data_IF_716864027791
#
_entry.id   IF_716864027791
#
_cell.length_a   1.000
_cell.length_b   1.000
_cell.length_c   1.000
_cell.angle_alpha   90.00
_cell.angle_beta   90.00
_cell.angle_gamma   90.00
#
_symmetry.space_group_name_H-M   'P 1'
#
loop_
_entity.id
_entity.type
_entity.pdbx_description
1 polymer ?
#
# COMPACT_ATOMS: atom_id res chain seq x y z
N UNK A 1 8.56 18.62 -22.09
CA UNK A 1 9.22 17.54 -21.55
C UNK A 1 8.39 17.15 -20.72
N UNK A 2 8.12 16.01 -21.32
CA UNK A 2 7.05 14.56 -20.67
C UNK A 2 7.96 13.74 -19.71
N UNK A 3 7.75 14.30 -18.64
CA UNK A 3 8.64 13.11 -17.67
C UNK A 3 7.54 11.92 -17.53
N UNK A 4 8.54 10.83 -18.10
CA UNK A 4 7.72 9.44 -17.60
C UNK A 4 7.56 9.66 -16.28
N UNK A 5 5.67 9.21 -16.09
CA UNK A 5 5.19 8.95 -15.37
C UNK A 5 5.73 8.05 -14.77
N UNK A 6 6.89 8.28 -13.70
CA UNK A 6 7.47 7.35 -12.86
C UNK A 6 6.68 6.75 -11.74
N UNK A 7 5.95 5.36 -11.40
CA UNK A 7 5.47 5.19 -10.38
C UNK A 7 6.57 4.89 -9.22
N UNK A 8 7.91 5.22 -9.16
CA UNK A 8 8.48 5.15 -8.53
C UNK A 8 8.83 5.98 -7.32
N UNK A 9 8.43 7.46 -7.86
CA UNK A 9 8.23 8.41 -6.48
C UNK A 9 7.21 7.93 -5.77
N UNK A 10 5.38 7.79 -6.24
CA UNK A 10 4.48 7.57 -5.72
C UNK A 10 4.75 6.16 -4.42
N UNK A 11 5.45 4.98 -5.22
CA UNK A 11 5.95 4.31 -4.02
C UNK A 11 6.75 4.40 -2.82
N UNK A 12 7.66 5.39 -3.17
CA UNK A 12 9.03 5.93 -2.34
C UNK A 12 8.34 6.65 -1.24
N UNK A 13 7.22 7.44 -1.74
CA UNK A 13 6.50 8.04 -1.05
C UNK A 13 5.34 7.17 0.11
N UNK A 14 4.63 5.94 -0.67
CA UNK A 14 4.24 5.18 0.50
C UNK A 14 4.77 4.21 1.19
N UNK A 15 5.95 4.20 0.60
CA UNK A 15 6.79 3.09 1.58
C UNK A 15 7.10 3.91 3.51
N UNK A 16 7.64 5.25 2.67
CA UNK A 16 7.52 6.17 4.25
C UNK A 16 6.53 6.59 5.03
N UNK A 17 5.59 6.47 3.94
CA UNK A 17 4.00 6.38 5.01
C UNK A 17 3.70 5.65 5.96
N UNK A 18 4.05 4.30 5.48
CA UNK A 18 3.90 2.83 6.18
C UNK A 18 4.97 2.78 7.36
N UNK A 19 6.10 3.39 7.13
CA UNK A 19 6.94 3.16 8.28
C UNK A 19 6.53 4.39 9.31
N UNK A 20 6.02 5.67 8.64
CA UNK A 20 5.76 6.73 9.54
C UNK A 20 4.00 6.11 10.50
N UNK A 21 3.45 5.40 9.87
CA UNK A 21 2.04 5.23 10.15
C UNK A 21 1.64 3.99 10.97
N UNK A 22 3.20 2.76 11.13
CA UNK A 22 3.65 1.62 12.15
C UNK A 22 4.26 2.54 13.03
N UNK A 23 5.08 3.81 13.15
CA UNK A 23 5.09 4.14 14.27
C UNK A 23 4.68 4.59 15.26
N UNK A 24 3.23 5.38 14.46
CA UNK A 24 1.87 6.32 15.49
C UNK A 24 1.05 4.56 15.94
N UNK A 25 1.58 3.74 14.92
CA UNK A 25 0.30 2.48 15.31
C UNK A 25 0.88 2.04 16.72
N UNK A 26 2.10 2.01 17.17
CA UNK A 26 3.18 1.56 18.06
C UNK A 26 3.17 1.93 19.20
N UNK A 27 3.05 3.48 18.77
CA UNK A 27 3.03 4.49 20.04
C UNK A 27 1.37 4.32 20.62
N UNK A 28 0.54 4.57 19.67
CA UNK A 28 -1.54 4.40 20.18
C UNK A 28 -1.27 3.10 20.83
N UNK A 29 -0.90 2.09 20.62
CA UNK A 29 -1.39 0.91 21.68
C UNK A 29 -0.80 0.87 22.70
N UNK A 30 0.44 1.54 22.89
CA UNK A 30 0.52 1.63 24.51
C UNK A 30 0.02 2.67 24.98
N UNK A 31 -0.68 3.67 24.52
CA UNK A 31 -1.60 3.75 25.18
C UNK A 31 -3.23 3.59 24.98
N UNK A 32 -3.68 3.28 24.32
CA UNK A 32 -4.75 2.28 24.09
C UNK A 32 -4.58 0.96 23.47
N UNK A 33 -4.60 0.63 25.25
CA UNK A 33 -3.73 -0.88 25.07
C UNK A 33 -5.06 -1.81 24.43
N UNK A 34 -6.26 -1.37 24.78
CA UNK A 34 -7.50 -2.55 24.20
C UNK A 34 -7.39 -2.35 22.75
N UNK A 35 -7.41 -1.45 22.06
CA UNK A 35 -6.68 -1.17 20.35
C UNK A 35 -5.84 -2.04 19.77
N UNK A 36 -4.58 -3.07 20.47
CA UNK A 36 -3.96 -3.65 20.29
C UNK A 36 -4.34 -4.67 19.10
N UNK A 37 -5.00 -5.54 19.59
CA UNK A 37 -5.77 -7.01 18.63
C UNK A 37 -5.94 -6.16 17.49
N UNK A 38 -6.84 -5.08 16.97
CA UNK A 38 -7.19 -4.76 15.92
C UNK A 38 -5.98 -3.86 14.99
N UNK A 39 -5.19 -3.61 15.52
CA UNK A 39 -4.29 -2.60 15.24
C UNK A 39 -2.47 -3.26 14.64
N UNK A 40 -2.78 -4.85 15.76
CA UNK A 40 -2.28 -5.76 15.45
C UNK A 40 -2.11 -6.60 13.76
N UNK A 41 -3.14 -6.79 13.45
CA UNK A 41 -3.83 -6.66 12.25
C UNK A 41 -3.69 -5.75 10.95
N UNK A 42 -3.74 -4.70 11.55
CA UNK A 42 -3.67 -3.55 10.66
C UNK A 42 -1.69 -3.25 10.01
N UNK A 43 -0.91 -3.30 11.34
CA UNK A 43 0.61 -3.34 10.93
C UNK A 43 1.18 -4.92 10.34
N UNK A 44 0.19 -6.12 10.30
CA UNK A 44 0.81 -6.89 9.55
C UNK A 44 0.38 -6.47 7.85
N UNK A 45 -0.75 -6.11 7.72
CA UNK A 45 -1.42 -5.35 6.31
C UNK A 45 -0.45 -4.34 5.64
N UNK A 46 -0.18 -3.57 6.77
CA UNK A 46 1.07 -2.74 6.39
C UNK A 46 2.39 -2.92 5.76
N UNK A 47 2.80 -3.86 6.82
CA UNK A 47 3.76 -4.88 6.46
C UNK A 47 3.95 -5.60 5.01
N UNK A 48 2.63 -6.37 4.62
CA UNK A 48 2.51 -7.16 3.56
C UNK A 48 2.52 -6.03 2.04
N UNK A 49 1.64 -4.62 2.54
CA UNK A 49 1.27 -3.76 1.31
C UNK A 49 3.13 -3.44 0.92
N UNK A 50 3.78 -2.91 2.07
CA UNK A 50 5.15 -2.92 1.77
C UNK A 50 6.15 -3.73 0.65
N UNK A 51 5.93 -5.46 1.58
CA UNK A 51 6.66 -5.93 0.32
C UNK A 51 5.96 -5.89 -1.13
N UNK A 52 4.65 -5.45 -1.35
CA UNK A 52 4.34 -5.61 -2.46
C UNK A 52 4.92 -3.81 -3.27
N UNK A 53 4.79 -3.00 -2.24
CA UNK A 53 5.63 -1.86 -2.89
C UNK A 53 6.91 -2.34 -3.22
N UNK A 54 8.15 -2.92 -2.18
CA UNK A 54 9.29 -2.71 -2.96
C UNK A 54 9.55 -3.57 -3.93
N UNK A 55 8.76 -4.61 -4.02
CA UNK A 55 9.01 -5.65 -5.16
C UNK A 55 8.69 -4.49 -6.50
N UNK A 56 7.24 -3.79 -5.98
CA UNK A 56 7.38 -2.46 -7.33
C UNK A 56 7.88 -1.88 -7.75
N UNK A 57 8.81 -1.52 -6.65
CA UNK A 57 9.73 -0.46 -6.81
C UNK A 57 10.95 -0.74 -7.69
N UNK A 58 11.34 -2.04 -7.71
CA UNK A 58 12.35 -2.65 -8.80
C UNK A 58 11.81 -3.20 -10.32
N UNK A 59 10.54 -2.89 -10.67
CA UNK A 59 9.97 -3.38 -11.70
C UNK A 59 10.17 -2.46 -12.74
N UNK A 60 10.75 -2.20 -13.89
CA UNK A 60 11.64 -0.95 -14.63
C UNK A 60 11.02 -0.90 -16.35
N UNK A 61 10.17 -2.13 -15.87
CA UNK A 61 8.96 -2.69 -17.33
C UNK A 61 7.59 -2.21 -17.34
N UNK A 62 7.15 -1.51 -16.79
CA UNK A 62 5.53 -1.36 -16.62
C UNK A 62 5.15 -0.54 -17.44
N UNK A 63 4.33 -1.30 -18.13
CA UNK A 63 3.37 -1.00 -19.58
C UNK A 63 2.54 0.60 -19.68
N UNK A 64 2.71 1.28 -19.99
CA UNK A 64 2.12 2.69 -19.81
C UNK A 64 0.48 2.65 -19.91
N UNK A 65 0.07 1.37 -20.36
CA UNK A 65 -1.54 1.05 -20.14
C UNK A 65 -1.74 0.90 -18.59
N UNK A 66 -1.00 0.00 -17.99
CA UNK A 66 -1.19 -0.33 -16.41
C UNK A 66 -0.60 0.63 -15.47
N UNK A 67 0.37 1.77 -15.84
CA UNK A 67 0.92 2.87 -15.25
C UNK A 67 -0.33 3.47 -14.64
N UNK A 68 -1.07 4.08 -15.22
CA UNK A 68 -2.14 4.82 -15.27
C UNK A 68 -3.61 4.26 -13.78
N UNK A 69 -3.34 3.16 -14.48
CA UNK A 69 -4.13 2.22 -12.96
C UNK A 69 -3.58 2.61 -12.14
N UNK A 70 -2.25 2.21 -11.62
CA UNK A 70 -1.09 1.46 -11.05
C UNK A 70 -1.45 3.51 -10.25
N UNK A 71 -1.05 4.51 -10.72
CA UNK A 71 -1.24 5.48 -9.74
C UNK A 71 -2.39 5.82 -9.31
N UNK A 72 -3.50 5.27 -9.79
CA UNK A 72 -4.93 5.81 -8.96
C UNK A 72 -4.66 4.70 -7.35
N UNK A 73 -4.46 3.42 -8.01
CA UNK A 73 -4.55 2.58 -6.75
C UNK A 73 -3.54 3.03 -5.41
N UNK A 74 -2.26 3.71 -5.95
CA UNK A 74 -1.07 4.23 -5.16
C UNK A 74 -1.82 5.46 -3.98
N UNK A 75 -2.61 6.25 -5.16
CA UNK A 75 -2.83 7.30 -4.69
C UNK A 75 -3.53 7.23 -3.52
N UNK A 76 -5.13 6.06 -3.38
CA UNK A 76 -6.22 5.79 -2.53
C UNK A 76 -5.68 4.92 -1.90
N UNK A 77 -4.28 4.06 -1.90
CA UNK A 77 -3.69 3.83 -0.55
C UNK A 77 -3.03 5.06 0.10
N UNK A 78 -2.48 6.33 -0.27
CA UNK A 78 -1.74 7.50 0.33
C UNK A 78 -2.90 7.50 1.49
N UNK A 79 -3.97 7.97 0.42
CA UNK A 79 -5.37 8.66 1.35
C UNK A 79 -5.49 7.49 2.79
N UNK A 80 -5.73 5.89 2.25
CA UNK A 80 -6.44 5.30 3.71
C UNK A 80 -4.65 5.65 5.11
N UNK A 81 -3.88 6.08 4.38
CA UNK A 81 -2.73 5.87 5.29
C UNK A 81 -2.83 7.15 5.94
N UNK A 82 -3.38 8.18 5.51
CA UNK A 82 -3.69 10.05 6.39
C UNK A 82 -5.14 9.00 7.11
N UNK A 83 -5.68 8.37 6.15
CA UNK A 83 -7.07 8.39 7.24
C UNK A 83 -6.71 7.36 8.39
N UNK A 84 -5.99 6.14 7.96
CA UNK A 84 -5.45 5.45 10.07
C UNK A 84 -4.71 6.20 10.67
N UNK A 85 -3.96 7.50 10.26
CA UNK A 85 -3.69 8.51 11.30
C UNK A 85 -4.48 9.09 11.59
N UNK A 86 -5.41 9.68 10.74
CA UNK A 86 -6.54 10.77 11.25
C UNK A 86 -7.36 9.81 12.18
N UNK A 87 -7.74 9.03 12.46
CA UNK A 87 -8.61 7.95 13.16
C UNK A 87 -7.91 7.67 14.58
N UNK A 88 -6.51 7.44 14.62
CA UNK A 88 -5.78 7.23 15.82
C UNK A 88 -5.67 8.69 16.54
N UNK A 89 -5.47 9.82 16.12
CA UNK A 89 -5.35 10.85 16.63
C UNK A 89 -6.90 11.03 17.13
N UNK A 90 -7.52 11.49 16.61
CA UNK A 90 -9.50 11.40 17.13
C UNK A 90 -9.22 10.55 18.11
N UNK A 91 -9.12 9.49 18.11
CA UNK A 91 -9.26 7.95 19.14
C UNK A 91 -8.72 7.65 20.47
N UNK A 92 -7.47 8.79 20.71
CA UNK A 92 -6.52 8.67 21.84
C UNK A 92 -7.05 8.32 23.27
N UNK A 93 -8.64 8.45 23.56
CA UNK A 93 -9.29 8.12 24.42
C UNK A 93 -9.84 6.07 24.52
N UNK A 94 -9.43 5.42 24.56
CA UNK A 94 -10.10 3.69 25.26
C UNK A 94 -11.98 3.67 24.90
N UNK A 95 -12.38 5.11 25.28
CA UNK A 95 -14.01 4.75 24.74
C UNK A 95 -14.16 5.33 23.52
N UNK A 96 -13.23 6.35 22.70
CA UNK A 96 -13.75 6.92 21.90
C UNK A 96 -12.77 5.65 20.51
N UNK A 97 -11.99 4.77 21.23
CA UNK A 97 -11.39 3.71 20.13
C UNK A 97 -12.69 2.71 20.09
N UNK A 98 -13.44 2.47 21.17
CA UNK A 98 -14.02 1.11 20.98
C UNK A 98 -15.68 1.48 20.36
N UNK A 99 -15.97 2.79 20.45
CA UNK A 99 -17.27 3.26 20.04
C UNK A 99 -16.90 3.71 18.42
N UNK A 100 -15.62 4.32 17.68
CA UNK A 100 -15.79 4.82 16.61
C UNK A 100 -14.36 4.29 15.92
N UNK A 101 -13.33 4.21 16.82
CA UNK A 101 -11.61 3.78 16.23
C UNK A 101 -11.92 2.40 15.61
N UNK A 102 -12.40 1.66 16.14
CA UNK A 102 -12.48 0.11 15.92
C UNK A 102 -13.65 -0.10 14.28
N UNK A 103 -14.28 0.39 14.24
CA UNK A 103 -14.99 0.09 13.15
C UNK A 103 -14.06 1.38 11.97
N UNK A 104 -13.76 2.19 12.23
CA UNK A 104 -13.20 2.80 10.94
C UNK A 104 -11.69 2.43 10.64
N UNK A 105 -11.24 1.82 11.55
CA UNK A 105 -10.15 0.85 11.10
C UNK A 105 -10.46 -0.33 10.29
N UNK A 106 -11.48 -0.77 10.58
CA UNK A 106 -11.52 -2.38 9.86
C UNK A 106 -12.09 -1.55 8.79
N UNK A 107 -12.48 -0.28 8.11
CA UNK A 107 -12.67 0.21 6.69
C UNK A 107 -11.16 0.42 6.35
N UNK A 108 -10.51 1.33 7.01
CA UNK A 108 -9.04 1.75 6.43
C UNK A 108 -8.59 -0.49 5.90
N UNK A 109 -8.32 -1.05 6.78
CA UNK A 109 -8.03 -2.41 6.39
C UNK A 109 -8.90 -3.30 5.02
N UNK A 110 -10.13 -2.82 5.23
CA UNK A 110 -10.61 -3.64 3.48
C UNK A 110 -10.25 -2.89 2.71
N UNK A 111 -9.72 -1.64 2.78
CA UNK A 111 -8.97 -0.99 1.78
C UNK A 111 -7.38 -1.01 1.36
N UNK A 112 -7.10 -1.25 2.69
CA UNK A 112 -5.35 -1.78 2.65
C UNK A 112 -5.31 -3.38 1.66
N UNK A 113 -6.38 -3.78 2.21
CA UNK A 113 -6.33 -5.81 1.53
C UNK A 113 -6.68 -5.51 0.34
N UNK A 114 -7.48 -5.15 -0.39
CA UNK A 114 -7.69 -4.42 -1.71
C UNK A 114 -6.59 -3.85 -2.41
N UNK A 115 -5.71 -2.87 -2.00
CA UNK A 115 -5.31 -1.77 -2.82
C UNK A 115 -3.81 -2.90 -2.66
N UNK A 116 -3.53 -3.74 -1.90
CA UNK A 116 -2.53 -4.83 -1.68
C UNK A 116 -2.85 -5.97 -3.14
N UNK A 117 -4.34 -6.28 -3.06
CA UNK A 117 -5.27 -7.37 -4.13
C UNK A 117 -4.51 -6.81 -5.63
N UNK A 118 -4.55 -5.38 -5.78
CA UNK A 118 -5.03 -4.89 -7.02
C UNK A 118 -3.65 -5.05 -7.72
N UNK A 119 -2.61 -3.86 -6.92
CA UNK A 119 -0.76 -3.82 -6.77
C UNK A 119 -0.17 -5.58 -7.30
N UNK A 120 -0.87 -6.46 -6.17
CA UNK A 120 -0.42 -7.60 -6.40
C UNK A 120 -1.03 -8.06 -8.11
N UNK A 121 -1.93 -8.38 -8.53
CA UNK A 121 -2.18 -8.48 -9.60
C UNK A 121 -1.63 -7.57 -11.07
N UNK A 122 -1.71 -6.53 -10.46
CA UNK A 122 -0.22 -5.48 -11.63
C UNK A 122 1.08 -6.05 -11.66
N UNK A 123 1.70 -6.65 -10.43
CA UNK A 123 2.75 -7.11 -10.46
C UNK A 123 2.91 -8.49 -11.41
N UNK A 124 1.48 -9.24 -10.91
CA UNK A 124 1.70 -10.74 -12.09
C UNK A 124 1.62 -10.53 -13.63
N UNK A 125 0.58 -9.21 -13.50
CA UNK A 125 0.74 -8.59 -15.19
C UNK A 125 1.91 -8.57 -15.78
N UNK A 126 2.43 -7.37 -15.14
CA UNK A 126 4.19 -6.96 -14.97
C UNK A 126 4.75 -8.15 -15.84
N UNK A 127 5.28 -9.30 -14.68
CA UNK A 127 5.82 -10.11 -14.91
C UNK A 127 5.47 -10.99 -16.35
N UNK A 128 4.12 -11.42 -16.65
CA UNK A 128 3.87 -12.10 -17.98
C UNK A 128 4.19 -11.35 -19.05
N UNK A 129 4.40 -9.89 -18.86
CA UNK A 129 4.34 -9.08 -20.13
C UNK A 129 6.11 -9.02 -19.88
N UNK A 130 6.83 -9.09 -19.31
CA UNK A 130 8.43 -9.24 -19.45
C UNK A 130 8.86 -10.71 -20.21
N UNK A 131 8.02 -11.56 -19.42
CA UNK A 131 8.18 -12.90 -19.76
C UNK A 131 8.01 -13.47 -21.33
N UNK A 132 6.80 -12.77 -21.99
CA UNK A 132 6.39 -12.68 -23.24
C UNK A 132 7.53 -11.84 -24.36
N UNK A 133 7.87 -11.16 -23.79
CA UNK A 133 8.84 -9.38 -24.89
C UNK A 133 10.27 -10.24 -24.71
N UNK A 134 11.02 -10.95 -23.93
CA UNK A 134 11.85 -11.85 -23.36
C UNK A 134 11.73 -13.49 -24.44
N UNK A 135 10.59 -13.89 -24.61
CA UNK A 135 10.86 -15.00 -25.13
C UNK A 135 10.36 -14.35 -26.66
N UNK A 136 9.86 -13.47 -26.82
CA UNK A 136 9.62 -12.87 -28.58
C UNK A 136 11.03 -12.30 -28.88
N UNK A 137 11.69 -11.76 -28.20
CA UNK A 137 13.25 -10.93 -28.76
C UNK A 137 13.93 -12.51 -29.04
N UNK A 138 14.00 -13.56 -28.00
CA UNK A 138 14.58 -14.99 -27.86
C UNK A 138 14.77 -15.19 -29.12
N UNK A 139 13.29 -15.75 -29.67
CA UNK A 139 12.70 -16.39 -30.93
C UNK A 139 12.86 -15.41 -32.33
N UNK A 140 12.87 -14.27 -32.05
CA UNK A 140 13.03 -13.10 -33.61
C UNK A 140 13.88 -12.03 -33.56
N UNK A 141 15.43 -12.40 -32.85
CA UNK A 141 16.66 -11.94 -33.04
C UNK A 141 17.90 -12.73 -33.14
N UNK A 142 17.97 -13.09 -34.27
CA UNK A 142 18.83 -14.82 -34.65
C UNK A 142 20.44 -14.08 -33.98
#
# INVERSE_FOLDING_TARGET
MDQPLTIARPVEYLLSGIVSTSSIITRFIRTVRVAHADLAAVTRDLSDLRLVLELLKEETGIPPALQGQMLLVLESCGNVLIRVDSVLAQCSRPEAWARVGRGEMEVCREGLGSFREALGLALDVVGVYVYFFSFYLFLFCP
#
